data_IF_063712179624
#
_entry.id   IF_063712179624
#
_cell.length_a   1.000
_cell.length_b   1.000
_cell.length_c   1.000
_cell.angle_alpha   90.00
_cell.angle_beta   90.00
_cell.angle_gamma   90.00
#
_symmetry.space_group_name_H-M   'P 1'
#
loop_
_entity.id
_entity.type
_entity.pdbx_description
1 polymer ?
#
# COMPACT_ATOMS: atom_id res chain seq x y z
N UNK A 1 13.21 -14.20 -11.33
CA UNK A 1 12.74 -14.41 -10.36
C UNK A 1 13.92 -15.58 -9.26
N UNK A 2 14.62 -14.52 -8.78
CA UNK A 2 15.82 -15.22 -8.15
C UNK A 2 15.41 -15.63 -6.91
N UNK A 3 15.63 -16.84 -6.84
CA UNK A 3 14.92 -17.52 -5.51
C UNK A 3 15.92 -17.06 -3.61
N UNK A 4 16.77 -16.90 -4.27
CA UNK A 4 17.61 -16.44 -3.01
C UNK A 4 16.90 -15.34 -2.05
N UNK A 5 16.96 -14.02 -2.83
CA UNK A 5 16.08 -13.03 -2.77
C UNK A 5 14.70 -13.07 -1.98
N UNK A 6 13.44 -13.95 -2.58
CA UNK A 6 12.49 -14.45 -1.83
C UNK A 6 12.75 -14.85 -0.64
N UNK A 7 13.96 -15.75 -0.46
CA UNK A 7 14.00 -16.23 0.74
C UNK A 7 13.94 -15.61 1.86
N UNK A 8 14.99 -14.49 1.44
CA UNK A 8 15.83 -13.87 2.52
C UNK A 8 14.02 -12.41 2.62
N UNK A 9 13.20 -12.17 1.47
CA UNK A 9 12.35 -11.13 2.02
C UNK A 9 11.05 -12.27 2.64
N UNK A 10 10.85 -13.05 3.10
CA UNK A 10 10.38 -14.42 3.75
C UNK A 10 10.46 -14.37 5.17
N UNK A 11 11.98 -14.06 5.20
CA UNK A 11 12.18 -13.78 6.68
C UNK A 11 11.74 -12.50 7.42
N UNK A 12 11.90 -11.11 6.73
CA UNK A 12 11.25 -10.13 6.73
C UNK A 12 9.40 -9.83 7.02
N UNK A 13 9.22 -10.52 6.15
CA UNK A 13 7.46 -10.77 5.64
C UNK A 13 6.77 -11.95 5.70
N UNK A 14 6.91 -13.06 7.34
CA UNK A 14 6.45 -14.21 7.33
C UNK A 14 5.39 -14.62 6.63
N UNK A 15 4.41 -13.62 6.43
CA UNK A 15 2.72 -13.68 5.59
C UNK A 15 2.81 -13.80 4.03
N UNK A 16 3.46 -15.03 3.32
CA UNK A 16 2.67 -15.44 2.33
C UNK A 16 1.87 -14.46 1.53
N UNK A 17 0.69 -14.32 1.92
CA UNK A 17 -0.61 -13.76 1.18
C UNK A 17 0.06 -12.26 1.16
N UNK A 18 0.47 -11.76 2.09
CA UNK A 18 0.90 -10.20 2.63
C UNK A 18 2.00 -9.89 1.72
N UNK A 19 3.26 -10.95 1.66
CA UNK A 19 4.34 -10.40 0.46
C UNK A 19 4.07 -10.32 -0.64
N UNK A 20 2.67 -11.14 -1.17
CA UNK A 20 2.48 -11.22 -3.09
C UNK A 20 1.62 -9.88 -2.78
N UNK A 21 0.96 -9.28 -1.81
CA UNK A 21 0.33 -7.97 -2.13
C UNK A 21 1.18 -6.95 -2.23
N UNK A 22 2.59 -6.93 -1.42
CA UNK A 22 3.39 -5.72 -1.63
C UNK A 22 4.20 -5.98 -2.69
N UNK A 23 4.61 -6.80 -3.09
CA UNK A 23 5.52 -6.94 -4.53
C UNK A 23 4.80 -6.80 -5.09
N UNK A 24 3.29 -6.93 -5.53
CA UNK A 24 2.11 -6.89 -6.99
C UNK A 24 2.30 -5.17 -6.68
N UNK A 25 1.85 -4.73 -5.58
CA UNK A 25 1.35 -3.38 -5.65
C UNK A 25 3.09 -2.58 -6.09
N UNK A 26 3.83 -2.89 -5.69
CA UNK A 26 5.26 -2.20 -5.71
C UNK A 26 5.99 -2.29 -7.34
N UNK A 27 5.46 -3.35 -7.51
CA UNK A 27 5.58 -3.52 -9.26
C UNK A 27 5.16 -2.89 -10.10
N UNK A 28 4.04 -2.16 -9.72
CA UNK A 28 2.90 -1.73 -10.64
C UNK A 28 3.46 -0.13 -10.02
N UNK A 29 3.88 0.65 -8.72
CA UNK A 29 5.01 2.06 -8.63
C UNK A 29 5.71 1.99 -9.74
N UNK A 30 7.12 0.91 -9.40
CA UNK A 30 8.12 0.69 -10.52
C UNK A 30 7.23 0.78 -11.91
N UNK A 31 6.75 -0.37 -12.63
CA UNK A 31 5.82 -0.02 -13.84
C UNK A 31 5.60 1.37 -14.44
N UNK A 32 4.82 2.44 -13.01
CA UNK A 32 4.67 3.87 -13.09
C UNK A 32 5.10 4.76 -13.02
N UNK A 33 6.91 4.49 -12.96
CA UNK A 33 7.92 4.92 -13.45
C UNK A 33 8.36 5.80 -11.73
N UNK A 34 7.63 5.33 -10.62
CA UNK A 34 8.49 5.71 -9.64
C UNK A 34 9.79 4.71 -9.11
N UNK A 35 10.82 6.07 -8.90
CA UNK A 35 11.80 5.66 -8.16
C UNK A 35 12.48 4.45 -7.40
N UNK A 36 13.16 3.34 -7.71
CA UNK A 36 13.57 2.45 -6.62
C UNK A 36 14.76 2.49 -5.64
N UNK A 37 14.29 2.47 -4.21
CA UNK A 37 14.87 2.73 -3.08
C UNK A 37 16.44 1.88 -3.08
N UNK A 38 16.17 1.36 -3.88
CA UNK A 38 17.71 0.12 -3.38
C UNK A 38 17.99 0.51 -5.29
N UNK A 39 19.77 0.23 -5.15
CA UNK A 39 20.25 0.44 -6.47
C UNK A 39 19.99 -0.75 -7.52
N UNK A 40 19.55 -0.08 -8.67
CA UNK A 40 19.02 -1.37 -9.36
C UNK A 40 20.41 -2.05 -10.49
N UNK A 41 21.08 -3.11 -10.21
CA UNK A 41 21.80 -3.59 -11.13
C UNK A 41 21.28 -3.43 -12.39
N UNK A 42 21.87 -3.30 -13.82
CA UNK A 42 21.60 -3.83 -14.84
C UNK A 42 21.20 -4.64 -15.24
N UNK A 43 20.26 -5.30 -15.42
CA UNK A 43 19.22 -6.38 -15.72
C UNK A 43 18.52 -7.46 -14.72
N UNK A 44 18.10 -6.45 -13.86
CA UNK A 44 17.45 -7.23 -12.95
C UNK A 44 15.76 -6.95 -12.57
N UNK A 45 15.14 -8.01 -12.64
CA UNK A 45 13.39 -7.53 -13.13
C UNK A 45 13.00 -6.74 -11.83
N UNK A 46 11.99 -6.41 -12.33
CA UNK A 46 10.86 -4.68 -11.01
C UNK A 46 10.75 -6.14 -9.93
N UNK A 47 10.47 -6.94 -10.24
CA UNK A 47 10.17 -8.04 -8.69
C UNK A 47 11.00 -8.37 -8.08
N UNK A 48 12.17 -8.63 -8.56
CA UNK A 48 13.32 -8.76 -8.13
C UNK A 48 13.48 -7.51 -6.90
N UNK A 49 13.92 -6.51 -7.97
CA UNK A 49 13.80 -5.45 -7.32
C UNK A 49 12.95 -4.83 -5.89
N UNK A 50 11.75 -5.14 -6.10
CA UNK A 50 10.81 -5.07 -5.00
C UNK A 50 11.01 -6.03 -3.85
N UNK A 51 11.81 -7.49 -4.25
CA UNK A 51 11.86 -8.22 -3.13
C UNK A 51 13.18 -7.58 -3.00
N UNK A 52 14.23 -7.20 -3.25
CA UNK A 52 15.00 -6.50 -2.41
C UNK A 52 14.92 -5.36 -1.35
N UNK A 53 14.11 -4.42 -2.01
CA UNK A 53 13.48 -3.43 -1.11
C UNK A 53 12.76 -3.77 0.35
N UNK A 54 12.17 -5.40 0.20
CA UNK A 54 11.54 -5.75 1.00
C UNK A 54 13.01 -6.48 2.26
N UNK A 55 14.10 -6.72 1.81
CA UNK A 55 14.48 -7.58 2.05
C UNK A 55 15.37 -6.35 3.03
N UNK A 56 15.91 -5.29 2.44
CA UNK A 56 16.20 -4.59 2.89
C UNK A 56 15.57 -3.47 3.76
N UNK A 57 14.69 -3.86 4.50
CA UNK A 57 13.13 -3.42 5.61
C UNK A 57 12.93 -1.46 4.94
N UNK A 58 13.24 -1.57 3.64
CA UNK A 58 12.77 -0.13 3.31
C UNK A 58 11.25 -0.09 2.67
N UNK A 59 10.65 -0.86 2.58
CA UNK A 59 8.94 -1.05 2.55
C UNK A 59 8.52 -1.62 3.91
N UNK A 60 7.36 -0.62 3.98
CA UNK A 60 6.88 -0.75 4.90
C UNK A 60 4.87 -1.08 4.39
N UNK A 61 4.53 -1.98 5.33
CA UNK A 61 3.12 -2.51 4.97
C UNK A 61 2.17 -1.62 6.11
N UNK A 62 1.42 -0.47 5.70
CA UNK A 62 0.71 0.03 6.77
C UNK A 62 -0.57 -0.65 6.42
N UNK A 63 -1.31 -1.74 7.46
CA UNK A 63 -2.02 -2.34 7.18
C UNK A 63 -3.26 -0.98 7.57
N UNK A 64 -4.16 -0.53 6.86
CA UNK A 64 -5.18 0.20 6.64
C UNK A 64 -6.48 -0.90 7.55
N UNK A 65 -5.99 -1.21 8.35
CA UNK A 65 -7.42 -1.59 8.97
C UNK A 65 -8.24 -0.49 9.53
N UNK A 66 -9.50 -0.07 8.84
CA UNK A 66 -10.28 0.35 8.91
C UNK A 66 -10.29 1.65 10.13
N UNK A 67 -9.86 3.45 9.85
CA UNK A 67 -9.73 3.60 10.59
C UNK A 67 -11.52 3.48 11.81
N UNK A 68 -11.15 3.05 13.36
CA UNK A 68 -11.74 2.67 14.22
C UNK A 68 -12.74 3.85 13.63
N UNK A 69 -14.19 2.87 13.41
CA UNK A 69 -15.26 3.54 12.81
C UNK A 69 -15.49 5.02 13.65
N UNK A 70 -14.96 5.21 15.06
CA UNK A 70 -15.26 6.29 15.30
C UNK A 70 -14.28 7.76 15.30
N UNK A 71 -13.68 7.36 14.24
CA UNK A 71 -12.82 8.82 14.35
C UNK A 71 -13.44 9.49 12.97
N UNK A 72 -15.01 9.10 12.08
CA UNK A 72 -15.33 9.87 10.75
C UNK A 72 -16.27 10.33 11.57
N UNK A 73 -16.27 11.05 12.83
CA UNK A 73 -16.96 12.26 13.93
C UNK A 73 -16.39 13.44 13.36
N UNK A 74 -16.44 13.88 12.11
CA UNK A 74 -16.26 15.46 11.29
C UNK A 74 -17.82 15.93 11.96
N UNK A 75 -17.41 17.00 12.26
CA UNK A 75 -18.66 17.37 12.90
C UNK A 75 -19.12 17.96 11.35
N UNK A 76 -20.58 17.79 10.95
CA UNK A 76 -20.95 18.00 9.84
C UNK A 76 -20.97 19.77 10.17
N UNK A 77 -20.39 20.40 9.31
CA UNK A 77 -20.64 21.84 9.54
C UNK A 77 -21.75 22.52 8.89
N UNK A 78 -22.73 22.37 9.09
CA UNK A 78 -24.35 23.19 8.73
C UNK A 78 -23.95 24.21 8.43
N UNK A 79 -23.40 24.53 6.88
CA UNK A 79 -23.59 26.22 6.50
C UNK A 79 -24.74 26.67 6.21
N UNK A 80 -24.74 27.98 7.13
CA UNK A 80 -26.15 28.64 7.49
C UNK A 80 -26.58 29.66 6.06
N UNK A 81 -27.08 28.65 5.04
CA UNK A 81 -27.36 28.87 3.94
C UNK A 81 -28.50 27.87 2.88
N UNK A 82 -28.37 26.74 3.06
CA UNK A 82 -28.55 25.70 2.44
C UNK A 82 -30.02 25.50 2.98
N UNK A 83 -31.23 25.77 2.23
CA UNK A 83 -32.15 24.93 2.60
C UNK A 83 -32.62 23.66 2.57
N UNK A 84 -32.71 23.38 4.14
CA UNK A 84 -33.18 21.70 4.46
C UNK A 84 -34.22 21.02 3.05
N UNK A 85 -33.39 19.98 2.57
CA UNK A 85 -34.41 19.30 1.75
C UNK A 85 -35.68 18.54 2.77
N UNK A 86 -36.74 19.20 2.73
CA UNK A 86 -37.87 18.90 3.31
C UNK A 86 -38.28 17.23 3.13
N UNK A 87 -37.81 15.98 3.77
CA UNK A 87 -38.22 14.74 3.30
C UNK A 87 -40.09 14.80 3.64
N UNK A 88 -40.78 15.19 2.73
CA UNK A 88 -42.28 15.41 2.84
C UNK A 88 -43.21 13.81 2.01
N UNK A 89 -43.43 13.31 2.63
CA UNK A 89 -44.67 12.14 2.25
C UNK A 89 -44.11 11.29 1.25
N UNK A 90 -45.07 9.97 1.47
CA UNK A 90 -45.93 9.30 2.27
C UNK A 90 -45.69 7.42 2.35
#
# INVERSE_FOLDING_TARGET
>A
MNSTILSRASIVIPDKELLVNIVRLRVRQLNAGHRPLVAVPPGMGLSDVALSEIADNKLTSESTAAPDADALAAPIITFPGTPATKKKAA
#
